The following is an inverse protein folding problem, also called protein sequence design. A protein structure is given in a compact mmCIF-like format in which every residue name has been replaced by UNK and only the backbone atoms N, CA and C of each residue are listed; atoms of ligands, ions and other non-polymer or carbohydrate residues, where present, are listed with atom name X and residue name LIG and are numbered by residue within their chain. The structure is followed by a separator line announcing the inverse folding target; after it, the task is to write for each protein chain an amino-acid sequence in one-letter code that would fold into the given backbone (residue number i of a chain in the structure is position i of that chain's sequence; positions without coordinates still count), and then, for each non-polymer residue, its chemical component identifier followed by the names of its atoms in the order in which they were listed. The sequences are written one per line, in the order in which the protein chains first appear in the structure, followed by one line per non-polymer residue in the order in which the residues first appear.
data_IF_847084862899
#
_entry.id   IF_847084862899
#
_cell.length_a   1.000
_cell.length_b   1.000
_cell.length_c   1.000
_cell.angle_alpha   90.00
_cell.angle_beta   90.00
_cell.angle_gamma   90.00
#
_symmetry.space_group_name_H-M   'P 1'
#
loop_
_entity.id
_entity.type
_entity.pdbx_description
1 polymer ?
#
# COMPACT_ATOMS: atom_id res chain seq x y z
N UNK A 1 32.62 -2.84 -2.34
CA UNK A 1 31.66 -2.44 -1.06
C UNK A 1 30.95 -1.48 -1.75
N UNK A 2 29.98 -1.85 -1.58
CA UNK A 2 28.88 -0.79 -1.55
C UNK A 2 27.49 -0.54 -0.14
N UNK A 3 27.29 0.62 0.12
CA UNK A 3 27.40 2.31 -0.47
C UNK A 3 26.89 2.94 0.50
N UNK A 4 27.12 4.39 0.51
CA UNK A 4 26.74 5.00 1.31
C UNK A 4 25.20 5.41 0.81
N UNK A 5 23.97 4.68 1.09
CA UNK A 5 22.83 5.51 1.32
C UNK A 5 22.57 6.87 1.91
N UNK A 6 22.53 7.92 1.12
CA UNK A 6 21.99 9.33 1.88
C UNK A 6 20.31 9.01 2.87
N UNK A 7 20.17 9.29 3.81
CA UNK A 7 19.01 9.88 4.32
C UNK A 7 17.91 9.95 3.64
N UNK A 8 17.99 10.96 2.31
CA UNK A 8 17.10 11.34 1.48
C UNK A 8 17.09 10.18 0.28
N UNK A 9 18.16 8.70 0.04
CA UNK A 9 17.98 7.83 -0.98
C UNK A 9 16.69 6.95 -0.23
N UNK A 10 17.22 6.60 1.14
CA UNK A 10 15.74 5.82 1.93
C UNK A 10 14.72 6.32 1.43
N UNK A 11 14.72 7.76 2.04
CA UNK A 11 13.15 8.16 1.60
C UNK A 11 12.38 8.27 0.41
N UNK A 12 13.07 8.32 -0.49
CA UNK A 12 12.74 8.48 -2.08
C UNK A 12 12.47 7.44 -2.72
N UNK A 13 13.31 5.83 -1.70
CA UNK A 13 12.80 4.43 -2.20
C UNK A 13 11.48 3.92 -1.49
N UNK A 14 11.58 4.41 -0.26
CA UNK A 14 10.32 4.08 0.55
C UNK A 14 9.16 4.91 -0.31
N UNK A 15 9.17 6.31 -1.15
CA UNK A 15 7.75 6.38 -1.70
C UNK A 15 7.54 5.97 -2.90
N UNK A 16 8.67 5.25 -4.14
CA UNK A 16 8.60 4.13 -4.62
C UNK A 16 8.48 2.68 -4.65
N UNK A 17 8.31 2.52 -3.65
CA UNK A 17 8.48 0.74 -3.14
C UNK A 17 6.92 1.14 -2.22
N UNK A 18 6.21 0.11 -3.65
CA UNK A 18 4.39 -0.35 -2.95
C UNK A 18 4.42 -1.80 -3.01
N UNK A 19 3.86 -2.04 -2.10
CA UNK A 19 3.42 -3.46 -1.26
C UNK A 19 2.21 -3.76 -1.40
N UNK A 20 1.55 -5.04 -1.88
CA UNK A 20 0.31 -5.17 -2.14
C UNK A 20 0.44 -7.30 -1.26
N UNK A 21 -0.29 -6.90 -0.34
CA UNK A 21 -0.76 -8.85 0.08
C UNK A 21 -2.40 -8.94 0.05
N UNK A 22 -2.80 -9.74 -0.35
CA UNK A 22 -3.74 -10.34 -1.07
C UNK A 22 -4.14 -11.45 0.26
N UNK A 23 -5.57 -11.38 0.83
CA UNK A 23 -6.18 -11.87 1.30
C UNK A 23 -7.21 -13.29 1.35
N UNK A 24 -6.65 -14.09 -0.39
CA UNK A 24 -6.87 -15.33 -0.58
C UNK A 24 -8.58 -15.30 -0.44
N UNK A 25 -9.47 -13.94 -0.41
CA UNK A 25 -10.63 -14.33 -0.09
C UNK A 25 -11.26 -13.42 -1.22
N UNK A 26 -10.54 -12.82 -2.03
CA UNK A 26 -10.62 -11.93 -3.39
C UNK A 26 -10.67 -10.78 -2.96
N UNK A 27 -10.40 -10.06 -1.27
CA UNK A 27 -9.76 -9.02 -1.00
C UNK A 27 -8.05 -8.79 -1.06
N UNK A 28 -7.67 -7.47 -1.04
CA UNK A 28 -6.35 -7.05 -0.75
C UNK A 28 -6.10 -5.95 0.22
N UNK A 29 -4.57 -5.79 0.65
CA UNK A 29 -4.42 -5.02 0.86
C UNK A 29 -2.91 -4.43 0.49
N UNK A 30 -3.02 -3.15 -0.09
CA UNK A 30 -1.81 -2.23 -0.82
C UNK A 30 -1.61 -1.15 0.05
N UNK A 31 -0.12 -0.60 -0.32
CA UNK A 31 0.70 0.37 0.33
C UNK A 31 1.60 1.16 -0.09
N UNK A 32 2.31 2.29 0.02
CA UNK A 32 3.50 2.26 -0.27
C UNK A 32 4.18 1.97 1.46
N UNK A 33 5.24 1.66 0.96
CA UNK A 33 6.37 1.67 2.09
C UNK A 33 6.23 2.89 3.06
N UNK A 34 6.41 3.89 2.49
CA UNK A 34 6.75 5.44 3.03
C UNK A 34 5.03 5.86 3.58
N UNK A 35 4.26 4.87 3.64
CA UNK A 35 2.31 5.39 4.00
C UNK A 35 1.95 6.61 3.56
N UNK A 36 2.69 7.32 2.15
CA UNK A 36 2.31 8.56 1.14
C UNK A 36 1.37 7.54 0.37
N UNK A 37 0.05 8.13 0.15
CA UNK A 37 -1.06 7.83 -0.68
C UNK A 37 -0.29 8.79 -2.17
N UNK A 38 0.38 7.73 -3.17
CA UNK A 38 0.42 8.38 -4.39
C UNK A 38 -0.60 7.65 -5.24
N UNK A 39 -1.39 6.91 -5.12
CA UNK A 39 -2.48 6.16 -5.80
C UNK A 39 -3.67 6.16 -5.48
N UNK A 40 -4.97 6.14 -6.04
CA UNK A 40 -6.13 6.08 -5.84
C UNK A 40 -6.86 4.62 -4.60
N UNK A 41 -6.03 3.73 -5.43
CA UNK A 41 -6.39 2.17 -4.71
C UNK A 41 -5.33 1.55 -3.66
N UNK A 42 -4.52 2.40 -2.92
CA UNK A 42 -4.08 2.08 -2.07
C UNK A 42 -5.00 1.74 -0.78
N UNK A 43 -5.04 0.58 -0.36
CA UNK A 43 -6.09 0.38 0.67
C UNK A 43 -5.83 -0.60 1.41
N UNK A 44 -6.21 -0.46 2.79
CA UNK A 44 -5.71 -1.18 3.58
C UNK A 44 -6.17 -2.55 3.97
N UNK A 45 -7.70 -2.54 3.66
CA UNK A 45 -8.54 -2.98 3.63
C UNK A 45 -9.86 -3.13 2.65
N UNK A 46 -8.94 -3.67 1.66
CA UNK A 46 -10.05 -4.07 0.48
C UNK A 46 -10.84 -5.39 0.56
N UNK A 47 -12.14 -5.45 0.06
CA UNK A 47 -12.51 -6.58 0.42
C UNK A 47 -13.80 -7.11 -1.24
N UNK A 48 -13.63 -7.85 -1.77
CA UNK A 48 -14.88 -8.41 -2.73
C UNK A 48 -15.90 -9.57 -1.95
N UNK A 49 -17.07 -8.65 -1.54
CA UNK A 49 -18.11 -9.36 -0.72
C UNK A 49 -18.91 -10.19 -1.90
N UNK A 50 -18.86 -9.64 -3.25
CA UNK A 50 -19.26 -10.74 -4.10
C UNK A 50 -18.75 -10.64 -5.71
N UNK A 51 -17.30 -11.29 -5.68
CA UNK A 51 -16.52 -11.48 -7.01
C UNK A 51 -16.87 -11.61 -8.11
N UNK A 52 -16.95 -11.29 -9.40
CA UNK A 52 -15.99 -10.29 -9.48
C UNK A 52 -16.32 -8.76 -9.32
N UNK A 53 -17.36 -8.25 -8.49
CA UNK A 53 -18.23 -7.15 -8.58
C UNK A 53 -18.04 -7.01 -7.06
N UNK A 54 -18.80 -6.01 -6.55
CA UNK A 54 -19.16 -5.63 -5.24
C UNK A 54 -17.88 -5.20 -4.61
N UNK A 55 -17.13 -4.79 -4.59
CA UNK A 55 -15.34 -4.48 -4.07
C UNK A 55 -16.11 -3.16 -3.13
N UNK A 56 -15.39 -3.94 -1.67
CA UNK A 56 -15.52 -2.40 -0.54
C UNK A 56 -14.11 -2.48 -0.31
N UNK A 57 -13.57 -0.82 -0.25
CA UNK A 57 -12.59 -0.06 0.50
C UNK A 57 -13.28 0.30 1.48
N UNK A 58 -12.77 -0.62 2.65
CA UNK A 58 -13.01 -0.87 4.04
C UNK A 58 -11.73 0.19 4.86
N UNK A 59 -10.80 0.20 4.70
CA UNK A 59 -10.09 1.09 4.68
C UNK A 59 -9.10 1.19 3.89
N UNK A 60 -9.26 2.72 3.42
CA UNK A 60 -8.35 3.72 2.54
C UNK A 60 -7.20 3.77 3.23
N UNK A 61 -6.69 4.23 4.57
CA UNK A 61 -5.64 4.21 4.79
C UNK A 61 -5.62 4.85 6.21
N UNK A 62 -4.36 5.44 6.98
CA UNK A 62 -4.04 5.63 8.13
C UNK A 62 -3.06 6.39 8.46
N UNK A 63 -3.61 7.60 9.03
CA UNK A 63 -2.42 8.73 9.31
C UNK A 63 -2.44 9.17 10.88
N UNK A 64 -1.26 8.89 11.39
CA UNK A 64 -0.70 9.00 12.79
C UNK A 64 -0.24 9.67 12.90
N UNK A 65 -0.85 11.32 13.92
CA UNK A 65 0.09 12.66 13.84
C UNK A 65 1.67 11.77 15.03
#
# INVERSE_FOLDING_TARGET
MATGLSSTDSKQLAGEAEWLEADGLGGFASGTVSGMRTRRYHALLLTAITPPTGRFVLVNGFDAW
#
